data_IF_946177200963
#
_entry.id   IF_946177200963
#
_cell.length_a   1.000
_cell.length_b   1.000
_cell.length_c   1.000
_cell.angle_alpha   90.00
_cell.angle_beta   90.00
_cell.angle_gamma   90.00
#
_symmetry.space_group_name_H-M   'P 1'
#
loop_
_entity.id
_entity.type
_entity.pdbx_description
1 polymer ?
#
# COMPACT_ATOMS: atom_id res chain seq x y z
N UNK A 1 2.92 -15.32 -13.36
CA UNK A 1 2.32 -14.16 -12.88
C UNK A 1 3.47 -13.36 -12.38
N UNK A 2 3.45 -12.02 -12.40
CA UNK A 2 4.72 -10.99 -11.46
C UNK A 2 3.99 -10.45 -10.55
N UNK A 3 4.67 -10.69 -8.80
CA UNK A 3 4.42 -10.61 -8.06
C UNK A 3 5.55 -9.53 -7.32
N UNK A 4 4.76 -8.64 -6.60
CA UNK A 4 6.02 -7.43 -5.97
C UNK A 4 6.02 -7.57 -4.47
N UNK A 5 6.81 -7.88 -3.68
CA UNK A 5 6.91 -7.71 -2.19
C UNK A 5 6.90 -6.53 -1.95
N UNK A 6 6.49 -5.48 -0.69
CA UNK A 6 6.60 -4.27 -0.13
C UNK A 6 7.44 -4.64 1.12
N UNK A 7 8.50 -4.37 1.77
CA UNK A 7 8.60 -3.96 3.05
C UNK A 7 8.55 -2.80 3.57
N UNK A 8 8.23 -3.00 5.16
CA UNK A 8 7.66 -1.45 5.30
C UNK A 8 8.42 -1.79 7.20
N UNK A 9 9.11 -0.28 7.47
CA UNK A 9 10.00 -0.70 8.21
C UNK A 9 8.90 0.42 9.47
N UNK A 10 8.71 0.55 10.75
CA UNK A 10 8.79 1.48 11.95
C UNK A 10 9.39 1.30 12.74
N UNK A 11 9.68 2.78 13.29
CA UNK A 11 10.93 2.45 14.43
C UNK A 11 9.84 3.32 15.90
N UNK A 12 8.13 3.22 15.63
CA UNK A 12 7.31 3.57 16.68
C UNK A 12 6.75 2.17 17.63
N UNK A 13 7.38 2.72 18.82
CA UNK A 13 7.06 1.15 19.87
C UNK A 13 5.73 0.83 19.78
N UNK A 14 4.82 1.52 19.49
CA UNK A 14 3.13 1.30 19.93
C UNK A 14 2.33 1.66 18.53
N UNK A 15 2.48 1.04 17.90
CA UNK A 15 1.71 0.97 16.29
C UNK A 15 0.83 0.56 16.08
N UNK A 16 -0.39 0.44 16.10
CA UNK A 16 -1.75 0.26 16.19
C UNK A 16 -1.74 -0.23 14.61
N UNK A 17 -1.43 0.45 13.68
CA UNK A 17 -1.57 0.16 12.00
C UNK A 17 -0.52 0.92 11.47
N UNK A 18 0.02 0.05 9.98
CA UNK A 18 1.03 0.23 9.84
C UNK A 18 0.43 0.76 7.79
N UNK A 19 0.61 1.38 7.35
CA UNK A 19 0.11 2.00 5.75
C UNK A 19 0.51 2.30 4.45
N UNK A 20 0.34 1.60 3.75
CA UNK A 20 1.47 1.92 2.36
C UNK A 20 -0.04 2.44 1.05
N UNK A 21 -0.06 3.20 0.34
CA UNK A 21 -1.19 3.62 -0.26
C UNK A 21 0.06 3.71 -1.96
N UNK A 22 -0.71 3.60 -2.90
CA UNK A 22 0.29 3.55 -4.50
C UNK A 22 -0.59 4.44 -5.07
N UNK A 23 -0.30 5.50 -6.12
CA UNK A 23 -0.80 6.04 -7.04
C UNK A 23 -0.32 5.90 -8.16
N UNK A 24 -0.63 6.22 -9.65
CA UNK A 24 -0.58 6.08 -10.64
C UNK A 24 0.71 7.95 -10.73
N UNK A 25 1.45 7.73 -11.47
CA UNK A 25 2.01 9.20 -11.78
C UNK A 25 2.43 9.34 -13.21
N UNK A 26 2.14 7.68 -13.48
CA UNK A 26 2.29 8.29 -14.95
C UNK A 26 3.27 7.49 -15.41
N UNK A 27 4.06 7.55 -16.78
CA UNK A 27 5.47 7.72 -17.34
C UNK A 27 6.35 8.84 -17.51
N UNK A 28 7.44 8.72 -17.72
CA UNK A 28 8.44 9.63 -18.14
C UNK A 28 7.74 10.86 -19.22
N UNK A 29 6.65 10.09 -19.92
CA UNK A 29 6.05 10.88 -21.28
C UNK A 29 4.79 11.60 -21.08
N UNK A 30 3.87 10.81 -20.27
CA UNK A 30 2.60 11.36 -19.86
C UNK A 30 2.31 11.30 -18.38
N UNK A 31 2.95 12.61 -17.55
CA UNK A 31 3.10 12.37 -16.20
C UNK A 31 1.50 12.93 -15.85
N UNK A 32 1.51 11.75 -14.37
CA UNK A 32 -0.04 12.19 -14.01
C UNK A 32 0.06 13.28 -13.13
N UNK A 33 -0.27 14.41 -12.47
CA UNK A 33 -0.61 15.57 -11.48
C UNK A 33 -0.79 14.43 -10.12
N UNK A 34 0.08 14.86 -9.13
CA UNK A 34 -0.50 14.36 -7.57
C UNK A 34 -1.82 14.69 -7.38
N UNK A 35 -2.47 13.40 -6.78
CA UNK A 35 -4.18 13.98 -6.82
C UNK A 35 -4.25 15.05 -5.63
N UNK A 36 -4.83 15.68 -5.79
CA UNK A 36 -5.26 17.08 -4.92
C UNK A 36 -5.90 16.58 -3.14
N UNK A 37 -6.04 15.18 -3.11
CA UNK A 37 -5.93 14.82 -1.59
C UNK A 37 -4.87 13.36 -1.54
N UNK A 38 -4.29 13.52 -0.22
CA UNK A 38 -3.21 12.40 0.08
C UNK A 38 -4.21 11.27 -0.61
N UNK A 39 -5.13 10.98 -0.51
CA UNK A 39 -5.17 9.33 -0.25
C UNK A 39 -6.38 9.38 -1.43
N UNK A 40 -7.04 10.12 -2.07
CA UNK A 40 -8.09 9.90 -3.41
C UNK A 40 -6.87 8.97 -4.46
N UNK A 41 -8.20 7.88 -4.90
CA UNK A 41 -7.65 6.71 -5.91
C UNK A 41 -6.57 6.29 -5.38
N UNK A 42 -5.86 6.08 -4.22
CA UNK A 42 -4.51 5.55 -3.79
C UNK A 42 -5.36 4.23 -3.40
N UNK A 43 -4.49 3.13 -3.39
CA UNK A 43 -4.50 1.64 -3.71
C UNK A 43 -3.55 1.51 -2.56
N UNK A 44 -4.37 1.24 -1.54
CA UNK A 44 -3.82 1.29 0.20
C UNK A 44 -3.83 -0.01 0.40
N UNK A 45 -3.13 -0.85 1.14
CA UNK A 45 -3.10 -1.72 2.11
C UNK A 45 -2.50 -1.28 3.43
N UNK A 46 -3.11 -1.43 4.30
CA UNK A 46 -3.17 -1.60 5.52
C UNK A 46 -3.30 -2.54 6.77
N UNK A 47 -1.82 -2.41 7.69
CA UNK A 47 -1.33 -3.95 8.66
C UNK A 47 -1.43 -3.41 9.93
N UNK A 48 -1.97 -4.63 10.18
CA UNK A 48 -2.61 -4.47 11.70
C UNK A 48 -1.37 -5.46 12.93
N UNK A 49 -0.37 -5.17 13.55
CA UNK A 49 0.37 -5.71 15.08
C UNK A 49 -0.58 -5.87 15.46
N UNK A 50 -1.70 -5.61 16.15
CA UNK A 50 -2.08 -6.33 17.38
C UNK A 50 -3.32 -7.40 16.73
N UNK A 51 -3.52 -7.28 15.79
CA UNK A 51 -4.41 -8.35 15.01
C UNK A 51 -4.11 -9.40 14.18
N UNK A 52 -2.68 -9.09 13.64
CA UNK A 52 -1.84 -9.80 12.69
C UNK A 52 -2.95 -9.96 11.25
N UNK A 53 -3.50 -8.64 11.16
CA UNK A 53 -4.12 -8.50 9.97
C UNK A 53 -3.80 -7.92 8.73
N UNK A 54 -4.03 -7.60 7.65
CA UNK A 54 -4.17 -7.31 6.71
C UNK A 54 -5.43 -6.71 6.12
N UNK A 55 -5.45 -5.19 5.89
CA UNK A 55 -6.62 -4.37 4.96
C UNK A 55 -6.16 -4.24 3.81
N UNK A 56 -6.76 -4.54 2.21
CA UNK A 56 -6.76 -4.07 1.39
C UNK A 56 -7.81 -3.27 0.51
N UNK A 57 -7.24 -1.63 0.33
CA UNK A 57 -8.77 -1.35 0.14
C UNK A 57 -8.03 0.27 -0.81
N UNK A 58 -9.37 0.94 -0.86
CA UNK A 58 -9.04 1.88 -2.14
C UNK A 58 -9.32 3.40 -0.92
N UNK A 59 -8.07 4.39 -1.07
CA UNK A 59 -8.34 5.98 -0.46
C UNK A 59 -9.73 6.79 -1.10
N UNK A 60 -10.46 7.22 -0.10
CA UNK A 60 -11.30 7.84 -0.57
C UNK A 60 -11.21 8.93 0.41
N UNK A 61 -10.13 9.73 -0.33
CA UNK A 61 -9.84 11.18 0.50
C UNK A 61 -9.68 11.08 2.01
N UNK A 62 -10.15 12.01 2.50
CA UNK A 62 -9.75 11.78 4.63
C UNK A 62 -10.10 11.11 4.71
N UNK A 63 -10.76 9.81 4.68
CA UNK A 63 -11.64 8.43 5.40
C UNK A 63 -11.16 7.30 5.24
N UNK A 64 -11.58 6.43 6.25
CA UNK A 64 -11.18 5.07 6.67
C UNK A 64 -10.85 4.75 4.67
N UNK A 65 -9.93 3.77 4.57
CA UNK A 65 -10.08 3.35 3.12
C UNK A 65 -11.09 2.57 3.09
N UNK A 66 -11.65 2.35 1.69
CA UNK A 66 -13.01 1.65 1.36
C UNK A 66 -12.55 -0.12 0.91
N UNK A 67 -12.80 -1.34 1.69
CA UNK A 67 -12.21 -2.14 1.18
C UNK A 67 -12.79 -2.68 0.06
N UNK A 68 -11.56 -3.23 -0.76
CA UNK A 68 -11.67 -3.86 -2.13
C UNK A 68 -12.85 -4.75 -2.22
N UNK A 69 -13.59 -5.18 -3.04
CA UNK A 69 -14.89 -6.28 -3.69
C UNK A 69 -13.47 -7.11 -3.80
N UNK A 70 -12.38 -7.17 -4.54
CA UNK A 70 -11.31 -8.35 -4.81
C UNK A 70 -10.27 -7.86 -4.59
N UNK A 71 -9.86 -8.11 -2.93
CA UNK A 71 -8.67 -7.78 -2.05
C UNK A 71 -7.36 -8.86 -2.81
N UNK A 72 -6.29 -8.24 -2.94
CA UNK A 72 -4.81 -8.87 -3.96
C UNK A 72 -3.92 -9.00 -3.15
N UNK A 73 -3.86 -8.38 -1.89
CA UNK A 73 -2.54 -8.01 -1.50
C UNK A 73 -2.78 -9.08 0.00
N UNK A 74 -1.35 -9.84 0.07
CA UNK A 74 -1.31 -10.93 1.06
C UNK A 74 -0.42 -10.80 1.93
N UNK A 75 -0.83 -10.79 3.25
CA UNK A 75 0.25 -10.38 4.16
C UNK A 75 1.46 -12.04 4.31
N UNK A 76 2.77 -11.27 4.32
CA UNK A 76 3.83 -12.15 3.70
C UNK A 76 4.38 -12.88 5.47
N UNK A 77 4.44 -11.96 5.39
CA UNK A 77 5.50 -11.46 7.40
C UNK A 77 5.06 -10.14 8.25
N UNK A 78 4.92 -10.84 9.67
CA UNK A 78 5.40 -9.35 10.77
C UNK A 78 5.98 -9.70 11.72
N UNK A 79 7.25 -9.21 12.14
CA UNK A 79 8.01 -9.31 13.35
C UNK A 79 8.40 -8.21 13.79
N UNK A 80 9.03 -8.19 15.14
CA UNK A 80 9.69 -7.16 15.74
C UNK A 80 11.22 -7.48 15.56
N UNK A 81 11.72 -6.69 14.96
CA UNK A 81 13.34 -6.95 14.78
C UNK A 81 14.17 -5.78 15.47
N UNK A 82 15.02 -6.14 16.59
CA UNK A 82 15.75 -4.36 16.98
C UNK A 82 15.19 -3.37 17.48
N UNK A 83 13.78 -3.63 18.27
CA UNK A 83 13.07 -2.19 18.52
C UNK A 83 12.25 -1.84 17.00
N UNK A 84 12.69 -2.31 15.67
CA UNK A 84 11.81 -1.96 14.18
C UNK A 84 10.46 -3.14 14.68
N UNK A 85 9.56 -2.45 13.91
CA UNK A 85 8.18 -3.15 13.38
C UNK A 85 8.69 -3.26 12.14
N UNK A 86 8.24 -4.15 11.54
CA UNK A 86 9.09 -5.28 10.06
C UNK A 86 7.63 -5.80 9.37
N UNK A 87 7.12 -4.99 8.53
CA UNK A 87 5.77 -5.83 7.72
C UNK A 87 6.09 -6.23 6.62
N UNK A 88 5.99 -7.09 6.12
CA UNK A 88 6.27 -7.73 4.59
C UNK A 88 4.56 -7.87 4.28
N UNK A 89 4.30 -7.88 2.90
CA UNK A 89 3.16 -7.87 2.21
C UNK A 89 3.68 -7.78 0.77
N UNK A 90 2.73 -8.78 -0.40
CA UNK A 90 3.10 -8.98 -1.92
C UNK A 90 1.63 -8.62 -2.60
N UNK A 91 1.78 -8.39 -3.33
CA UNK A 91 1.00 -8.13 -4.16
C UNK A 91 0.89 -8.36 -6.11
N UNK A 92 -0.18 -9.20 -6.88
CA UNK A 92 0.21 -9.02 -8.24
C UNK A 92 0.95 -7.54 -8.85
N UNK A 93 1.53 -7.57 -9.93
CA UNK A 93 1.37 -6.48 -10.34
C UNK A 93 0.16 -6.08 -11.08
N UNK A 94 -0.51 -6.78 -11.46
CA UNK A 94 -1.65 -6.57 -12.10
C UNK A 94 -2.89 -6.84 -11.43
N UNK A 95 -3.90 -5.47 -10.95
CA UNK A 95 -4.61 -5.41 -9.83
C UNK A 95 -5.76 -5.30 -10.65
N UNK A 96 -6.95 -5.94 -10.18
CA UNK A 96 -8.35 -5.57 -10.45
C UNK A 96 -9.10 -4.65 -10.17
N UNK A 97 -8.29 -4.20 -8.62
CA UNK A 97 -9.28 -2.83 -8.52
C UNK A 97 -7.99 -2.09 -7.47
N UNK A 98 -7.52 -0.42 -7.96
CA UNK A 98 -6.51 0.09 -7.86
C UNK A 98 -5.90 0.38 -8.90
N UNK A 99 -4.40 -0.11 -8.52
CA UNK A 99 -3.75 0.63 -9.20
C UNK A 99 -2.84 -0.24 -9.63
N UNK A 100 -2.64 -0.84 -11.14
CA UNK A 100 -1.59 -1.74 -11.33
C UNK A 100 -0.06 -1.67 -12.01
N UNK A 101 0.68 -1.98 -11.90
CA UNK A 101 2.40 -1.99 -11.92
C UNK A 101 2.32 -2.10 -13.58
N UNK A 102 3.60 -0.89 -13.72
CA UNK A 102 4.40 -0.92 -15.11
C UNK A 102 5.61 -0.80 -14.96
N UNK A 103 6.16 -1.40 -15.73
CA UNK A 103 7.66 -1.49 -16.00
C UNK A 103 8.46 0.01 -15.83
N UNK A 104 7.84 0.60 -16.96
CA UNK A 104 8.18 1.97 -17.24
C UNK A 104 7.30 3.43 -16.59
N UNK A 105 6.62 2.90 -15.62
CA UNK A 105 5.61 3.90 -14.57
C UNK A 105 6.33 4.19 -13.61
N UNK A 106 5.91 5.54 -13.42
CA UNK A 106 6.41 6.10 -11.82
C UNK A 106 4.99 5.93 -10.75
N UNK A 107 5.51 5.91 -9.93
CA UNK A 107 4.28 5.72 -8.52
C UNK A 107 4.19 6.96 -7.65
N UNK A 108 3.19 7.50 -7.08
CA UNK A 108 3.17 8.20 -6.09
C UNK A 108 3.61 7.13 -4.72
N UNK A 109 3.72 7.04 -3.52
CA UNK A 109 3.71 6.01 -2.26
C UNK A 109 3.46 7.47 -1.44
N UNK A 110 2.40 6.77 -0.41
CA UNK A 110 1.73 7.17 0.76
C UNK A 110 2.25 6.63 1.61
N UNK A 111 3.08 7.17 2.79
CA UNK A 111 3.13 5.98 4.07
C UNK A 111 2.82 6.92 5.41
N UNK A 112 2.07 6.04 6.30
CA UNK A 112 1.20 6.49 7.75
C UNK A 112 1.68 5.24 8.61
#
# INVERSE_FOLDING_TARGET
RRVITFEVESYAANIGWLALGLVDAGTAEDKKPRPSTRMRDADIVQLSLATNSLKDGLGVDYTTPKAKKTAVAQLVSMAKVHGKTVVKFSRPFDSPEGVSLKEDGFLYMICA
#
